data_IF_357340167400
#
_entry.id   IF_357340167400
#
_cell.length_a   1.000
_cell.length_b   1.000
_cell.length_c   1.000
_cell.angle_alpha   90.00
_cell.angle_beta   90.00
_cell.angle_gamma   90.00
#
_symmetry.space_group_name_H-M   'P 1'
#
loop_
_entity.id
_entity.type
_entity.pdbx_description
1 polymer ?
#
# COMPACT_ATOMS: atom_id res chain seq x y z
N UNK A 1 -18.57 2.55 -17.99
CA UNK A 1 -17.80 1.67 -17.61
C UNK A 1 -16.72 1.94 -17.97
N UNK A 2 -15.64 1.75 -17.07
CA UNK A 2 -14.64 2.03 -17.18
C UNK A 2 -13.52 1.13 -17.57
N UNK A 3 -12.55 0.58 -17.55
CA UNK A 3 -11.90 0.02 -18.40
C UNK A 3 -10.03 0.35 -18.49
N UNK A 4 -9.97 1.42 -17.56
CA UNK A 4 -8.60 1.93 -17.75
C UNK A 4 -8.19 1.47 -16.68
N UNK A 5 -9.06 1.58 -15.03
CA UNK A 5 -9.12 0.93 -13.75
C UNK A 5 -7.45 1.66 -13.26
N UNK A 6 -7.81 3.35 -13.54
CA UNK A 6 -6.47 4.23 -12.89
C UNK A 6 -5.03 3.58 -13.44
N UNK A 7 -4.82 3.07 -14.80
CA UNK A 7 -3.84 2.83 -14.92
C UNK A 7 -3.33 1.41 -14.13
N UNK A 8 -3.79 0.83 -13.56
CA UNK A 8 -3.48 -0.63 -12.96
C UNK A 8 -3.77 -0.68 -11.82
N UNK A 9 -3.65 -0.02 -10.63
CA UNK A 9 -3.93 0.27 -9.16
C UNK A 9 -5.19 -0.20 -8.87
N UNK A 10 -6.17 -0.21 -9.60
CA UNK A 10 -8.01 -0.05 -9.16
C UNK A 10 -7.99 -2.13 -9.37
N UNK A 11 -7.39 -2.77 -8.99
CA UNK A 11 -7.43 -4.32 -9.38
C UNK A 11 -9.07 -5.11 -8.76
N UNK A 12 -9.10 -4.22 -7.79
CA UNK A 12 -10.77 -4.66 -7.02
C UNK A 12 -11.49 -3.85 -8.03
N UNK A 13 -11.74 -2.83 -8.94
CA UNK A 13 -12.29 -1.55 -9.33
C UNK A 13 -12.48 -0.83 -8.11
N UNK A 14 -13.55 0.29 -8.31
CA UNK A 14 -13.73 1.33 -7.48
C UNK A 14 -14.61 1.43 -6.53
N UNK A 15 -14.39 1.59 -5.14
CA UNK A 15 -15.00 1.62 -4.11
C UNK A 15 -14.82 0.24 -3.82
N UNK A 16 -14.32 -0.46 -3.85
CA UNK A 16 -14.57 -2.33 -3.15
C UNK A 16 -14.74 -1.84 -1.23
N UNK A 17 -15.73 -1.99 -1.05
CA UNK A 17 -16.43 -1.92 0.27
C UNK A 17 -15.37 -2.29 1.52
N UNK A 18 -14.64 -3.66 1.22
CA UNK A 18 -13.62 -3.84 2.57
C UNK A 18 -12.40 -2.80 2.66
N UNK A 19 -11.99 -2.24 0.94
CA UNK A 19 -10.87 -1.63 1.06
C UNK A 19 -11.10 -0.58 2.02
N UNK A 20 -12.30 0.25 1.20
CA UNK A 20 -13.13 1.98 2.09
C UNK A 20 -13.27 1.51 3.54
N UNK A 21 -14.03 0.44 3.99
CA UNK A 21 -14.13 0.12 5.35
C UNK A 21 -12.67 0.33 6.22
N UNK A 22 -11.64 -0.74 5.65
CA UNK A 22 -9.83 -0.57 6.61
C UNK A 22 -9.33 0.66 6.54
N UNK A 23 -9.71 1.50 5.24
CA UNK A 23 -8.83 2.97 4.90
C UNK A 23 -9.91 3.87 6.04
N UNK A 24 -10.98 3.79 6.51
CA UNK A 24 -11.61 4.66 7.28
C UNK A 24 -11.68 4.14 8.46
N UNK A 25 -11.60 3.19 8.67
CA UNK A 25 -10.88 2.53 10.21
C UNK A 25 -9.35 2.74 10.76
N UNK A 26 -8.90 3.10 9.67
CA UNK A 26 -7.40 3.23 10.15
C UNK A 26 -7.17 4.99 10.10
N UNK A 27 -7.47 5.43 9.25
CA UNK A 27 -7.74 6.96 9.25
C UNK A 27 -8.08 8.05 10.71
N UNK A 28 -9.47 7.19 10.98
CA UNK A 28 -9.95 7.00 12.55
C UNK A 28 -8.93 7.74 13.36
N UNK A 29 -7.62 6.72 13.70
CA UNK A 29 -6.90 6.77 14.95
C UNK A 29 -5.59 7.80 14.07
N UNK A 30 -5.33 7.83 12.62
CA UNK A 30 -4.22 9.41 12.43
C UNK A 30 -3.38 8.50 11.25
N UNK A 31 -3.25 9.34 10.19
CA UNK A 31 -2.32 8.60 9.11
C UNK A 31 -0.66 9.30 8.79
N UNK A 32 -0.34 9.86 9.77
CA UNK A 32 0.99 9.91 9.80
C UNK A 32 1.59 10.67 11.30
N UNK A 33 2.58 9.67 12.02
CA UNK A 33 3.07 9.64 13.08
C UNK A 33 4.24 10.03 13.33
N UNK A 34 5.04 10.24 12.04
CA UNK A 34 6.57 10.73 11.80
C UNK A 34 7.51 9.22 12.81
N UNK A 35 6.92 8.25 13.43
CA UNK A 35 7.65 7.64 14.27
C UNK A 35 7.06 5.94 13.66
N UNK A 36 7.82 5.27 13.58
CA UNK A 36 7.66 3.33 13.33
C UNK A 36 6.11 3.00 13.88
N UNK A 37 5.61 2.20 13.15
CA UNK A 37 4.39 1.78 13.12
C UNK A 37 4.00 -0.25 13.09
N UNK A 38 3.91 -0.79 13.78
CA UNK A 38 3.56 -2.08 13.05
C UNK A 38 2.90 -2.28 12.51
N UNK A 39 1.83 -1.61 11.28
CA UNK A 39 1.46 -1.72 10.06
C UNK A 39 2.55 -2.02 9.01
N UNK A 40 3.66 -0.82 9.08
CA UNK A 40 4.84 -0.97 8.36
C UNK A 40 5.82 -2.09 8.42
N UNK A 41 5.86 -3.15 9.49
CA UNK A 41 6.36 -3.90 9.55
C UNK A 41 5.36 -5.08 8.65
N UNK A 42 4.32 -5.29 9.25
CA UNK A 42 3.48 -6.14 8.69
C UNK A 42 3.41 -6.23 6.92
N UNK A 43 3.30 -4.82 6.51
CA UNK A 43 3.55 -4.97 4.88
C UNK A 43 4.58 -4.95 4.51
N UNK A 44 5.53 -4.76 4.65
CA UNK A 44 7.26 -4.90 5.01
C UNK A 44 6.95 -7.13 4.19
N UNK A 45 7.04 -7.73 5.34
CA UNK A 45 6.85 -8.89 5.47
C UNK A 45 5.78 -9.56 4.24
N UNK A 46 4.76 -8.61 4.21
CA UNK A 46 3.90 -9.36 3.15
C UNK A 46 4.29 -9.27 1.47
N UNK A 47 4.99 -8.31 1.55
CA UNK A 47 6.06 -8.20 0.56
C UNK A 47 7.00 -9.17 -0.15
N UNK A 48 7.69 -9.63 0.93
CA UNK A 48 9.17 -10.42 0.85
C UNK A 48 8.25 -11.18 0.98
N UNK A 49 7.10 -11.95 1.52
CA UNK A 49 6.13 -13.27 1.16
C UNK A 49 6.03 -13.46 -0.06
N UNK A 50 5.60 -12.67 -1.12
CA UNK A 50 4.79 -12.49 -1.92
C UNK A 50 5.97 -11.96 -3.32
N UNK A 51 7.40 -11.64 -3.15
CA UNK A 51 8.37 -11.59 -3.73
C UNK A 51 9.99 -11.94 -3.10
N UNK A 52 9.62 -13.61 -3.42
CA UNK A 52 10.81 -14.42 -2.72
C UNK A 52 12.12 -13.72 -2.62
N UNK A 53 12.57 -12.62 -3.61
CA UNK A 53 13.88 -12.51 -3.99
C UNK A 53 14.01 -10.88 -3.56
N UNK A 54 13.24 -10.45 -2.72
CA UNK A 54 13.26 -9.10 -1.76
C UNK A 54 13.76 -9.93 -0.49
N UNK A 55 14.54 -9.21 -0.01
CA UNK A 55 15.66 -9.45 1.71
C UNK A 55 15.00 -8.24 2.11
N UNK A 56 14.89 -6.97 1.68
CA UNK A 56 14.53 -6.06 2.57
C UNK A 56 13.80 -4.71 1.68
N UNK A 57 13.11 -4.22 2.37
CA UNK A 57 12.22 -3.04 1.80
C UNK A 57 12.37 -1.85 1.82
N UNK A 58 12.26 -0.56 1.14
CA UNK A 58 11.87 0.43 1.53
C UNK A 58 10.54 1.62 0.95
N UNK A 59 9.68 1.70 1.87
CA UNK A 59 9.02 2.27 1.29
C UNK A 59 9.12 3.67 0.91
N UNK A 60 8.11 4.14 -0.12
CA UNK A 60 8.18 5.33 -1.21
C UNK A 60 7.28 5.82 -1.23
N UNK A 61 6.75 6.93 -1.83
CA UNK A 61 5.80 8.06 -2.20
C UNK A 61 5.43 7.43 -4.24
N UNK A 62 5.91 6.98 -4.83
CA UNK A 62 5.85 6.89 -5.96
C UNK A 62 6.54 5.76 -6.68
N UNK A 63 6.01 5.23 -7.50
CA UNK A 63 6.77 4.61 -8.12
C UNK A 63 8.28 4.80 -9.09
N UNK A 64 7.84 6.11 -9.81
CA UNK A 64 9.04 6.96 -10.35
C UNK A 64 10.13 6.99 -8.79
N UNK A 65 9.81 7.50 -7.67
CA UNK A 65 10.99 7.27 -6.47
C UNK A 65 11.76 6.05 -6.45
N UNK A 66 10.63 5.13 -6.11
CA UNK A 66 11.05 3.78 -6.28
C UNK A 66 12.44 3.88 -7.19
N UNK A 67 12.32 4.18 -8.35
CA UNK A 67 13.48 3.95 -9.82
C UNK A 67 14.35 4.70 -9.23
N UNK A 68 14.36 5.85 -8.94
CA UNK A 68 15.40 6.72 -8.68
C UNK A 68 16.57 6.60 -7.44
N UNK A 69 15.84 5.63 -6.35
CA UNK A 69 16.77 5.91 -5.12
C UNK A 69 17.66 4.45 -5.21
#
# INVERSE_FOLDING_TARGET
>A
IDYVGSWGPMILGHADPEIVAALQAVAANGTSFGAPNELEVELAEEIADAVPSIEMVRMVNSGTEATMS
#
